data_IF_550104273110
#
_entry.id   IF_550104273110
#
_cell.length_a   1.000
_cell.length_b   1.000
_cell.length_c   1.000
_cell.angle_alpha   90.00
_cell.angle_beta   90.00
_cell.angle_gamma   90.00
#
_symmetry.space_group_name_H-M   'P 1'
#
loop_
_entity.id
_entity.type
_entity.pdbx_description
1 polymer ?
#
# COMPACT_ATOMS: atom_id res chain seq x y z
N UNK A 1 14.16 4.06 10.28
CA UNK A 1 12.60 3.09 9.90
C UNK A 1 13.00 1.64 9.57
N UNK A 2 14.62 1.79 9.13
CA UNK A 2 15.61 0.20 8.92
C UNK A 2 15.90 -0.28 10.69
N UNK A 3 15.88 0.40 11.77
CA UNK A 3 15.80 -0.33 12.56
C UNK A 3 15.31 -1.38 13.15
N UNK A 4 14.08 -1.57 13.44
CA UNK A 4 13.58 -2.17 13.93
C UNK A 4 12.48 -3.47 12.68
N UNK A 5 13.38 -4.15 11.62
CA UNK A 5 13.18 -5.14 10.71
C UNK A 5 12.55 -6.17 11.37
N UNK A 6 13.03 -6.94 12.51
CA UNK A 6 12.98 -8.09 13.30
C UNK A 6 10.91 -7.98 13.99
N UNK A 7 10.78 -7.12 13.91
CA UNK A 7 9.35 -6.39 14.20
C UNK A 7 8.48 -6.05 13.65
N UNK A 8 9.06 -5.60 12.49
CA UNK A 8 8.06 -5.43 11.08
C UNK A 8 8.04 -6.41 9.62
N UNK A 9 8.94 -7.36 10.38
CA UNK A 9 9.52 -8.35 9.66
C UNK A 9 8.34 -9.06 8.14
N UNK A 10 8.29 -8.37 6.94
CA UNK A 10 7.94 -8.65 5.71
C UNK A 10 8.67 -8.88 4.56
N UNK A 11 8.92 -9.78 4.31
CA UNK A 11 10.09 -9.74 2.76
C UNK A 11 9.59 -8.93 1.78
N UNK A 12 8.44 -8.90 1.84
CA UNK A 12 7.21 -8.04 1.38
C UNK A 12 7.62 -6.84 1.18
N UNK A 13 7.87 -6.17 2.39
CA UNK A 13 8.23 -4.64 2.78
C UNK A 13 9.43 -4.15 2.07
N UNK A 14 10.65 -5.35 2.05
CA UNK A 14 11.80 -4.98 1.42
C UNK A 14 11.95 -5.26 0.01
N UNK A 15 11.02 -5.92 -0.63
CA UNK A 15 11.12 -6.34 -2.14
C UNK A 15 10.42 -5.13 -2.85
N UNK A 16 9.28 -4.34 -1.58
CA UNK A 16 8.58 -3.20 -2.06
C UNK A 16 9.34 -2.12 -2.37
N UNK A 17 10.20 -1.89 -0.94
CA UNK A 17 11.52 -0.83 -1.21
C UNK A 17 12.43 -1.18 -2.31
N UNK A 18 12.79 -2.13 -2.07
CA UNK A 18 13.59 -2.32 -3.44
C UNK A 18 13.47 -2.19 -4.79
N UNK A 19 12.27 -2.44 -5.08
CA UNK A 19 11.66 -2.81 -6.43
C UNK A 19 11.36 -0.89 -6.59
N UNK A 20 10.66 -0.23 -5.64
CA UNK A 20 10.67 1.46 -5.94
C UNK A 20 12.13 1.86 -6.23
N UNK A 21 13.08 1.65 -5.21
CA UNK A 21 14.26 2.74 -5.31
C UNK A 21 14.78 2.18 -6.40
N UNK A 22 14.64 0.56 -7.07
CA UNK A 22 15.41 0.33 -8.53
C UNK A 22 14.49 1.22 -9.63
N UNK A 23 13.32 1.66 -9.67
CA UNK A 23 12.46 2.37 -10.54
C UNK A 23 12.91 3.63 -10.44
N UNK A 24 12.85 4.06 -9.36
CA UNK A 24 12.66 5.84 -9.03
C UNK A 24 14.70 5.87 -9.35
N UNK A 25 15.45 5.29 -9.41
CA UNK A 25 17.24 5.56 -9.79
C UNK A 25 17.06 5.73 -11.22
N UNK A 26 16.26 4.63 -12.04
CA UNK A 26 16.27 5.71 -13.45
C UNK A 26 15.87 6.83 -13.46
N UNK A 27 14.51 7.22 -13.02
CA UNK A 27 14.04 8.62 -12.91
C UNK A 27 14.77 9.59 -12.73
N UNK A 28 15.79 9.32 -11.36
CA UNK A 28 16.59 10.27 -11.18
C UNK A 28 17.79 10.91 -11.96
N UNK A 29 18.56 9.09 -12.41
CA UNK A 29 19.31 9.05 -13.21
C UNK A 29 19.20 10.00 -14.56
N UNK A 30 18.13 9.02 -15.17
CA UNK A 30 18.01 9.63 -17.11
C UNK A 30 16.98 10.55 -17.19
N UNK A 31 16.16 10.68 -16.30
CA UNK A 31 15.03 12.13 -16.02
C UNK A 31 13.60 11.51 -16.93
N UNK A 32 13.50 9.92 -17.18
CA UNK A 32 12.78 9.44 -18.00
C UNK A 32 11.98 8.95 -16.88
N UNK A 33 10.31 8.96 -17.60
CA UNK A 33 9.10 8.31 -17.41
C UNK A 33 8.79 9.27 -15.73
N UNK A 34 8.62 10.27 -15.40
CA UNK A 34 8.50 11.16 -14.43
C UNK A 34 7.42 11.27 -14.14
N UNK A 35 5.90 11.50 -15.16
CA UNK A 35 4.87 11.27 -14.87
C UNK A 35 4.41 9.96 -14.59
N UNK A 36 4.83 8.92 -14.67
CA UNK A 36 4.68 7.26 -14.00
C UNK A 36 5.21 7.53 -12.44
N UNK A 37 6.05 7.84 -12.64
CA UNK A 37 6.72 7.68 -10.96
C UNK A 37 5.80 8.73 -10.32
N UNK A 38 6.04 10.01 -10.44
CA UNK A 38 5.03 10.66 -9.76
C UNK A 38 3.68 10.59 -9.23
N UNK A 39 2.49 9.59 -9.80
CA UNK A 39 1.22 8.95 -10.29
C UNK A 39 1.45 8.06 -9.13
N UNK A 40 2.48 7.16 -9.15
CA UNK A 40 2.68 6.18 -8.04
C UNK A 40 3.15 6.30 -6.98
N UNK A 41 3.86 7.62 -6.32
CA UNK A 41 3.83 8.88 -5.57
C UNK A 41 2.19 8.79 -4.58
N UNK A 42 1.56 8.91 -5.06
CA UNK A 42 -0.06 8.64 -4.67
C UNK A 42 -0.20 7.49 -3.41
N UNK A 43 0.46 6.64 -3.70
CA UNK A 43 0.58 5.49 -2.40
C UNK A 43 0.79 5.47 -1.34
N UNK A 44 1.96 7.12 -1.32
CA UNK A 44 2.53 7.38 -0.28
C UNK A 44 1.41 7.94 0.83
N UNK A 45 0.66 8.34 0.23
CA UNK A 45 -0.65 8.95 0.85
C UNK A 45 -1.48 8.18 2.40
N UNK A 46 -1.36 7.26 2.11
CA UNK A 46 -1.93 5.71 2.60
C UNK A 46 -0.60 5.58 3.75
N UNK A 47 0.73 5.96 3.77
CA UNK A 47 1.47 5.80 4.79
C UNK A 47 1.46 6.28 6.09
N UNK A 48 1.22 7.46 6.31
CA UNK A 48 1.13 7.86 7.40
C UNK A 48 0.00 7.51 8.56
N UNK A 49 -1.16 6.82 7.85
CA UNK A 49 -2.25 5.57 8.56
C UNK A 49 -1.52 4.37 9.17
N UNK A 50 -1.15 3.59 8.40
CA UNK A 50 0.00 2.31 8.34
C UNK A 50 1.31 2.45 9.83
N UNK A 51 1.23 4.16 9.39
CA UNK A 51 2.49 4.56 10.99
C UNK A 51 2.08 4.80 11.55
N UNK A 52 0.16 5.30 11.77
CA UNK A 52 -0.06 5.67 12.97
C UNK A 52 -0.72 4.42 13.61
N UNK A 53 -1.04 3.34 12.73
CA UNK A 53 -1.15 1.69 13.19
C UNK A 53 -0.39 1.19 13.77
N UNK A 54 0.71 1.24 13.59
CA UNK A 54 2.09 1.00 14.35
C UNK A 54 2.69 1.54 15.62
N UNK A 55 2.51 3.12 15.66
CA UNK A 55 2.50 3.52 16.64
C UNK A 55 1.55 3.58 17.59
N UNK A 56 0.48 3.33 17.74
CA UNK A 56 -0.56 3.10 18.45
C UNK A 56 -0.77 1.53 18.91
N UNK A 57 0.26 0.65 18.27
CA UNK A 57 0.50 -0.73 18.40
C UNK A 57 1.72 -0.58 19.64
N UNK A 58 2.24 0.23 19.46
CA UNK A 58 3.89 0.16 20.00
C UNK A 58 3.40 0.80 21.39
N UNK A 59 2.26 2.27 21.67
CA UNK A 59 1.97 2.41 22.46
C UNK A 59 0.74 1.37 23.51
N UNK A 60 0.77 -0.30 23.36
CA UNK A 60 -0.17 -0.78 23.80
C UNK A 60 -1.15 -0.62 23.83
N UNK A 61 -1.95 -0.21 23.23
CA UNK A 61 -3.21 0.18 22.72
C UNK A 61 -4.00 -1.04 22.52
N UNK A 62 -5.38 -1.20 23.33
CA UNK A 62 -5.77 -2.57 23.00
C UNK A 62 -6.11 -2.52 21.29
N UNK A 63 -6.37 -3.57 20.79
CA UNK A 63 -6.84 -3.62 19.72
C UNK A 63 -8.37 -3.71 19.52
N UNK A 64 -9.28 -3.55 20.61
CA UNK A 64 -10.85 -3.44 20.86
C UNK A 64 -11.12 -1.57 20.99
N UNK A 65 -10.00 -1.28 21.16
CA UNK A 65 -9.87 0.44 20.93
C UNK A 65 -10.48 1.11 20.42
N UNK A 66 -11.20 2.17 20.45
CA UNK A 66 -11.79 3.07 19.52
C UNK A 66 -10.68 3.71 18.57
N UNK A 67 -9.22 3.97 18.57
CA UNK A 67 -8.72 4.62 18.01
C UNK A 67 -8.03 3.44 16.94
N UNK A 68 -7.89 2.59 18.03
CA UNK A 68 -7.11 1.85 16.87
C UNK A 68 -7.84 0.60 15.65
N UNK A 69 -9.12 1.19 16.06
CA UNK A 69 -10.28 0.22 14.91
C UNK A 69 -10.30 1.22 13.85
N UNK A 70 -10.78 2.51 14.46
CA UNK A 70 -10.53 3.86 13.87
C UNK A 70 -10.07 3.69 12.63
N UNK A 71 -8.57 4.13 12.72
CA UNK A 71 -7.26 4.07 11.90
C UNK A 71 -7.43 2.93 11.47
N UNK A 72 -7.63 1.74 11.88
CA UNK A 72 -7.32 0.41 10.38
C UNK A 72 -8.23 0.64 10.16
N UNK A 73 -10.21 1.05 9.87
CA UNK A 73 -10.75 1.15 8.80
C UNK A 73 -10.12 2.90 7.83
N UNK A 74 -10.08 3.94 8.11
CA UNK A 74 -9.46 5.02 7.64
C UNK A 74 -8.47 4.00 6.91
N UNK A 75 -6.98 3.33 7.13
CA UNK A 75 -6.18 3.03 6.84
C UNK A 75 -6.27 2.11 5.17
N UNK A 76 -7.29 1.14 6.06
CA UNK A 76 -7.45 0.22 4.78
C UNK A 76 -8.59 1.06 3.57
N UNK A 77 -9.47 1.76 3.64
CA UNK A 77 -9.98 2.92 2.88
C UNK A 77 -9.02 3.75 1.94
N UNK A 78 -7.96 4.52 2.85
CA UNK A 78 -7.08 5.34 2.49
C UNK A 78 -5.90 4.06 1.62
N UNK A 79 -6.00 2.97 1.46
CA UNK A 79 -4.91 2.42 0.92
C UNK A 79 -5.69 1.72 -0.42
N UNK A 80 -6.97 1.27 -0.39
CA UNK A 80 -7.71 0.94 -1.32
C UNK A 80 -7.28 2.26 -2.44
N UNK A 81 -7.90 3.75 -2.28
CA UNK A 81 -8.39 4.70 -2.95
C UNK A 81 -6.54 4.64 -3.66
N UNK A 82 -5.68 5.05 -3.10
CA UNK A 82 -4.51 5.79 -3.21
C UNK A 82 -3.63 4.36 -4.50
N UNK A 83 -4.02 3.33 -3.90
CA UNK A 83 -3.27 1.92 -4.91
C UNK A 83 -3.99 1.61 -5.39
N UNK A 84 -5.19 0.86 -5.12
CA UNK A 84 -5.86 -0.08 -6.02
C UNK A 84 -6.98 -0.07 -6.65
N UNK A 85 -7.39 1.74 -6.27
CA UNK A 85 -8.52 2.57 -7.41
C UNK A 85 -7.76 3.24 -8.38
N UNK A 86 -6.27 3.11 -8.01
CA UNK A 86 -5.44 4.08 -9.22
C UNK A 86 -4.57 3.06 -10.06
N UNK A 87 -4.43 2.17 -9.83
CA UNK A 87 -3.48 0.73 -10.38
C UNK A 87 -4.42 0.55 -12.01
N UNK A 88 -6.12 0.65 -12.16
CA UNK A 88 -6.57 0.33 -13.73
C UNK A 88 -5.97 1.64 -14.07
N UNK A 89 -6.35 2.96 -13.71
CA UNK A 89 -5.95 4.53 -14.48
C UNK A 89 -4.69 4.22 -14.94
N UNK A 90 -3.80 3.64 -13.90
CA UNK A 90 -2.33 4.02 -13.84
C UNK A 90 -2.02 2.88 -15.62
N UNK A 91 -2.46 1.72 -15.20
CA UNK A 91 -1.68 0.74 -16.63
C UNK A 91 -2.97 1.38 -17.59
N UNK A 92 -3.89 1.69 -17.83
CA UNK A 92 -4.48 2.47 -19.06
C UNK A 92 -3.42 3.12 -19.93
N UNK A 93 -2.71 4.85 -18.66
CA UNK A 93 -2.19 5.07 -19.74
C UNK A 93 -0.50 4.73 -19.60
N UNK A 94 0.10 3.29 -19.20
CA UNK A 94 1.13 2.43 -20.15
C UNK A 94 0.57 1.96 -21.28
N UNK A 95 -0.59 1.31 -20.80
CA UNK A 95 -0.80 1.14 -22.49
C UNK A 95 -1.17 1.59 -23.43
N UNK A 96 -1.66 2.75 -23.61
CA UNK A 96 -1.79 3.94 -24.01
C UNK A 96 -0.15 4.34 -24.69
N UNK A 97 0.85 4.18 -24.14
CA UNK A 97 1.92 4.69 -24.42
C UNK A 97 2.90 3.69 -25.06
N UNK A 98 1.92 2.32 -24.73
CA UNK A 98 2.82 1.06 -25.35
C UNK A 98 2.79 1.30 -26.72
N UNK A 99 4.19 0.78 -27.31
CA UNK A 99 4.49 1.04 -28.89
C UNK A 99 4.66 2.24 -29.74
N UNK A 100 4.22 3.15 -28.50
CA UNK A 100 4.96 4.88 -29.01
C UNK A 100 6.18 4.98 -29.39
N UNK A 101 6.93 5.42 -30.81
CA UNK A 101 7.93 6.00 -30.97
C UNK A 101 8.82 6.42 -29.46
N UNK A 102 8.57 7.13 -28.53
CA UNK A 102 8.78 7.54 -27.32
C UNK A 102 9.34 6.49 -26.76
N UNK A 103 8.42 5.50 -26.23
CA UNK A 103 8.16 4.43 -25.23
C UNK A 103 9.22 3.65 -26.07
N UNK A 104 9.50 3.47 -27.67
CA UNK A 104 10.58 2.30 -27.79
C UNK A 104 11.79 2.71 -27.76
N UNK A 105 11.88 3.61 -27.79
CA UNK A 105 13.60 4.91 -27.52
C UNK A 105 13.90 4.41 -25.94
N UNK A 106 13.28 4.01 -25.04
CA UNK A 106 13.66 3.80 -23.80
C UNK A 106 14.26 2.26 -23.67
N UNK A 107 14.07 1.68 -24.85
CA UNK A 107 14.85 0.22 -24.84
C UNK A 107 14.43 -0.59 -23.71
N UNK A 108 15.73 -1.03 -22.50
CA UNK A 108 15.76 -1.60 -21.80
C UNK A 108 14.92 -1.10 -20.15
N UNK A 109 14.51 0.41 -20.33
CA UNK A 109 13.97 0.82 -18.88
C UNK A 109 12.16 0.58 -19.12
N UNK A 110 11.75 0.57 -19.96
CA UNK A 110 10.63 -0.25 -20.33
C UNK A 110 10.31 -1.67 -19.83
N UNK A 111 11.19 -2.50 -19.58
CA UNK A 111 11.01 -3.62 -18.65
C UNK A 111 11.27 -3.32 -17.23
N UNK A 112 12.23 -2.47 -16.76
CA UNK A 112 12.37 -1.65 -15.92
C UNK A 112 10.69 -1.41 -15.18
N UNK A 113 9.92 -0.36 -16.05
CA UNK A 113 8.96 0.42 -15.49
C UNK A 113 8.17 -0.90 -15.37
N UNK A 114 7.63 -1.76 -16.23
CA UNK A 114 6.68 -2.77 -16.58
C UNK A 114 6.72 -3.88 -15.12
N UNK A 115 8.15 -4.44 -15.05
CA UNK A 115 8.74 -5.40 -14.08
C UNK A 115 8.53 -4.71 -12.33
N UNK A 116 9.30 -3.78 -12.20
CA UNK A 116 9.07 -3.07 -11.12
C UNK A 116 7.41 -2.79 -10.49
N UNK A 117 6.30 -2.17 -11.36
CA UNK A 117 4.91 -1.63 -11.32
C UNK A 117 4.66 -3.14 -10.96
N UNK A 118 4.90 -4.55 -12.08
CA UNK A 118 3.89 -5.62 -11.44
C UNK A 118 4.16 -5.73 -10.11
N UNK A 119 5.14 -5.76 -9.39
CA UNK A 119 6.39 -6.54 -8.23
C UNK A 119 5.06 -5.65 -7.20
N UNK A 120 4.85 -3.98 -7.48
CA UNK A 120 4.53 -3.10 -6.41
C UNK A 120 2.76 -3.96 -6.51
N UNK A 121 2.22 -3.88 -7.80
CA UNK A 121 0.73 -4.12 -7.40
C UNK A 121 0.64 -5.17 -6.96
N UNK A 122 1.13 -6.36 -6.86
CA UNK A 122 0.93 -7.83 -6.57
C UNK A 122 1.27 -7.88 -4.87
N UNK A 123 1.99 -7.09 -4.22
CA UNK A 123 2.20 -6.77 -3.07
C UNK A 123 1.19 -6.00 -2.32
N UNK A 124 0.56 -5.30 -3.29
CA UNK A 124 -0.24 -4.02 -2.58
C UNK A 124 -1.50 -4.93 -2.72
N UNK A 125 -1.48 -5.75 -3.39
CA UNK A 125 -3.38 -6.62 -3.38
C UNK A 125 -2.71 -7.73 -2.18
N UNK A 126 -1.81 -8.23 -2.10
CA UNK A 126 -1.77 -9.08 -0.85
C UNK A 126 -1.92 -8.44 0.63
N UNK A 127 -1.02 -7.21 0.55
CA UNK A 127 -0.98 -6.36 2.13
C UNK A 127 -2.56 -5.65 2.21
N UNK A 128 -3.83 -5.66 0.92
CA UNK A 128 -5.41 -5.49 0.76
C UNK A 128 -5.67 -6.03 1.51
N UNK A 129 -6.03 -7.82 0.88
CA UNK A 129 -6.32 -9.30 1.75
C UNK A 129 -5.99 -9.07 2.95
N UNK A 130 -5.16 -8.09 3.31
CA UNK A 130 -4.71 -8.55 4.94
C UNK A 130 -5.25 -7.38 5.56
N UNK A 131 -5.66 -6.65 4.87
CA UNK A 131 -6.34 -5.57 5.55
C UNK A 131 -7.66 -5.51 5.70
N UNK A 132 -8.37 -6.10 4.67
CA UNK A 132 -9.64 -6.60 4.66
C UNK A 132 -9.85 -7.95 5.67
N UNK A 133 -9.28 -8.82 5.77
CA UNK A 133 -9.31 -9.84 7.05
C UNK A 133 -9.32 -8.84 8.53
N UNK A 134 -8.46 -8.60 8.62
CA UNK A 134 -8.60 -7.46 9.91
C UNK A 134 -9.61 -7.12 9.93
N UNK A 135 -10.24 -5.60 9.16
CA UNK A 135 -11.77 -5.29 9.43
C UNK A 135 -12.84 -6.39 9.49
N UNK A 136 -12.68 -7.62 8.96
CA UNK A 136 -13.66 -7.97 9.11
C UNK A 136 -13.92 -8.89 10.23
N UNK A 137 -12.85 -9.33 11.02
CA UNK A 137 -12.91 -9.74 12.22
C UNK A 137 -13.33 -8.67 13.15
N UNK A 138 -12.64 -7.57 12.93
CA UNK A 138 -13.42 -6.95 13.94
C UNK A 138 -14.69 -6.45 14.18
N UNK A 139 -15.20 -6.28 12.56
CA UNK A 139 -16.73 -5.77 12.83
C UNK A 139 -17.50 -7.74 13.03
N UNK A 140 -17.24 -8.54 13.17
CA UNK A 140 -17.35 -9.65 13.51
C UNK A 140 -17.76 -9.44 15.40
N UNK A 141 -16.42 -8.99 15.42
CA UNK A 141 -16.33 -8.88 17.32
C UNK A 141 -17.30 -8.05 17.64
N UNK A 142 -17.42 -6.65 16.88
CA UNK A 142 -18.61 -5.61 17.27
C UNK A 142 -20.01 -6.27 17.02
N UNK A 143 -20.19 -6.89 16.24
CA UNK A 143 -21.68 -7.36 16.00
C UNK A 143 -22.11 -8.28 17.16
N UNK A 144 -20.71 -9.54 17.64
CA UNK A 144 -21.17 -9.99 18.70
C UNK A 144 -21.31 -9.61 19.98
N UNK A 145 -20.83 -8.25 20.35
CA UNK A 145 -20.50 -7.70 21.45
C UNK A 145 -21.88 -7.22 21.57
N UNK A 146 -22.07 -6.74 20.44
CA UNK A 146 -24.08 -5.95 20.33
C UNK A 146 -25.01 -6.93 20.88
N UNK A 147 -24.50 -8.13 20.83
CA UNK A 147 -25.98 -9.13 20.61
C UNK A 147 -25.86 -9.53 22.21
N UNK A 148 -25.04 -8.66 23.13
CA UNK A 148 -25.21 -9.41 24.73
C UNK A 148 -25.37 -8.11 25.18
N UNK A 149 -26.73 -8.37 25.90
CA UNK A 149 -27.40 -7.41 26.83
C UNK A 149 -26.34 -6.97 27.92
N UNK A 150 -26.23 -5.26 27.93
CA UNK A 150 -25.56 -5.37 28.97
C UNK A 150 -26.62 -5.36 30.34
N UNK A 151 -25.98 -6.93 31.77
CA UNK A 151 -26.36 -6.77 32.51
C UNK A 151 -26.33 -5.32 33.45
N UNK A 152 -27.17 -5.01 33.57
CA UNK A 152 -27.52 -3.80 34.75
C UNK A 152 -27.24 -4.27 36.03
N UNK A 153 -26.29 -3.45 36.40
CA UNK A 153 -25.67 -3.60 37.98
C UNK A 153 -26.36 -2.30 38.72
#
# INVERSE_FOLDING_TARGET
MALHYDKIGEIFYFLHHASAAYAFFYVAMFGVLPYFSNYRLLSEISTPLVNQRWFLSTLDYKKDSKPFIINGVIMTLMFFITRLACMPYYWYKVYEVYNTEPFTRLGHMQYVLIGTCFVLDVINFLWFYRMLRGVYNVLQYLIHRNDIPLKEE
#
